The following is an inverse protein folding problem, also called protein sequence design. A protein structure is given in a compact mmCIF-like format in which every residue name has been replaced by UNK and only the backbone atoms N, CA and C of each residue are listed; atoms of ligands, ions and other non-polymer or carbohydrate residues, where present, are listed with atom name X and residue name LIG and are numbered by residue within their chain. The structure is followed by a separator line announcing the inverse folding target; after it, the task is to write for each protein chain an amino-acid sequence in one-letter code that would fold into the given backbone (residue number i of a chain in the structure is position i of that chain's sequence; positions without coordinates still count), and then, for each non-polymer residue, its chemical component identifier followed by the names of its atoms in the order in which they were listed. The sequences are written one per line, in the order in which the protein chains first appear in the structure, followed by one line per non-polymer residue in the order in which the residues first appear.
data_IF_415840884287
#
_entry.id   IF_415840884287
#
_cell.length_a   1.000
_cell.length_b   1.000
_cell.length_c   1.000
_cell.angle_alpha   90.00
_cell.angle_beta   90.00
_cell.angle_gamma   90.00
#
_symmetry.space_group_name_H-M   'P 1'
#
loop_
_entity.id
_entity.type
_entity.pdbx_description
1 polymer ?
#
# COMPACT_ATOMS: atom_id res chain seq x y z
N UNK A 1 -18.19 -6.94 -10.46
CA UNK A 1 -17.40 -7.71 -9.38
C UNK A 1 -15.61 -7.74 -9.54
N UNK A 2 -15.23 -7.61 -8.92
CA UNK A 2 -13.70 -7.50 -9.28
C UNK A 2 -12.82 -8.76 -8.64
N UNK A 3 -12.36 -9.76 -9.12
CA UNK A 3 -11.46 -10.74 -8.41
C UNK A 3 -9.94 -10.72 -8.51
N UNK A 4 -9.51 -11.32 -7.45
CA UNK A 4 -7.58 -11.27 -7.50
C UNK A 4 -8.01 -12.90 -7.12
N UNK A 5 -7.58 -13.80 -8.31
CA UNK A 5 -7.42 -15.14 -8.05
C UNK A 5 -9.60 -15.43 -6.99
N UNK A 6 -9.51 -16.44 -6.28
CA UNK A 6 -10.06 -16.54 -5.60
C UNK A 6 -10.79 -15.26 -4.67
N UNK A 7 -10.45 -14.35 -4.54
CA UNK A 7 -10.72 -13.54 -3.76
C UNK A 7 -11.66 -12.26 -4.32
N UNK A 8 -12.63 -12.44 -4.19
CA UNK A 8 -13.87 -11.61 -4.49
C UNK A 8 -14.42 -9.81 -3.85
N UNK A 9 -13.55 -8.97 -4.77
CA UNK A 9 -13.54 -7.34 -4.26
C UNK A 9 -15.23 -7.03 -4.57
N UNK A 10 -15.79 -6.92 -2.97
CA UNK A 10 -17.27 -6.15 -2.50
C UNK A 10 -17.02 -4.79 -3.57
N UNK A 11 -16.11 -3.73 -3.19
CA UNK A 11 -15.58 -2.50 -3.54
C UNK A 11 -14.74 -2.53 -4.23
N UNK A 12 -14.08 -1.96 -5.57
CA UNK A 12 -13.04 -2.32 -6.25
C UNK A 12 -11.70 -1.27 -5.62
N UNK A 13 -11.84 -1.20 -4.56
CA UNK A 13 -11.04 -0.59 -3.62
C UNK A 13 -9.59 -1.12 -2.98
N UNK A 14 -8.04 -0.37 -2.87
CA UNK A 14 -7.46 -1.06 -2.22
C UNK A 14 -6.62 0.24 -1.35
N UNK A 15 -6.38 -0.44 -0.22
CA UNK A 15 -5.22 0.80 -0.05
C UNK A 15 -3.87 0.51 0.13
N UNK A 16 -3.20 1.72 -0.24
CA UNK A 16 -1.49 1.07 -1.04
C UNK A 16 -0.46 0.74 0.10
N UNK A 17 0.57 -0.20 0.47
CA UNK A 17 1.02 -0.32 0.96
C UNK A 17 2.17 0.61 0.81
N UNK A 18 2.30 1.59 2.35
CA UNK A 18 3.12 2.98 2.52
C UNK A 18 4.06 2.63 4.08
N UNK A 19 5.01 2.58 3.62
CA UNK A 19 6.11 2.12 4.80
C UNK A 19 5.82 3.38 5.96
N UNK A 20 5.73 3.20 7.29
CA UNK A 20 5.52 4.04 8.37
C UNK A 20 4.30 4.28 8.33
N UNK A 21 3.24 4.12 7.29
CA UNK A 21 1.83 4.65 7.22
C UNK A 21 0.68 3.28 7.50
N UNK A 22 1.18 2.39 6.65
CA UNK A 22 -0.03 1.43 6.88
C UNK A 22 0.03 0.59 7.73
N UNK A 23 0.76 0.45 9.04
CA UNK A 23 0.49 -0.50 10.17
C UNK A 23 -1.29 -1.14 9.96
N UNK A 24 -1.29 -2.07 10.81
CA UNK A 24 -2.54 -2.26 11.41
C UNK A 24 -3.80 -1.44 12.07
N UNK A 25 -2.82 -0.56 12.83
CA UNK A 25 -3.57 0.55 13.45
C UNK A 25 -4.67 1.49 12.34
N UNK A 26 -3.71 1.74 11.28
CA UNK A 26 -3.94 2.73 10.26
C UNK A 26 -5.14 2.36 9.13
N UNK A 27 -4.48 0.58 9.04
CA UNK A 27 -5.52 -0.24 7.91
C UNK A 27 -6.71 -0.49 8.65
N UNK A 28 -6.73 -0.55 9.82
CA UNK A 28 -8.27 -0.68 10.32
C UNK A 28 -8.59 0.24 10.39
N UNK A 29 -8.74 1.60 10.66
CA UNK A 29 -9.17 2.89 10.57
C UNK A 29 -9.70 2.84 9.03
N UNK A 30 -8.81 3.01 8.33
CA UNK A 30 -9.59 3.11 6.99
C UNK A 30 -10.68 1.89 6.46
N UNK A 31 -10.76 0.67 6.88
CA UNK A 31 -11.12 -0.18 6.76
C UNK A 31 -12.56 -0.09 7.50
N UNK A 32 -12.73 0.78 8.71
CA UNK A 32 -13.99 1.02 9.51
C UNK A 32 -14.70 2.13 8.77
N UNK A 33 -14.38 2.74 7.96
CA UNK A 33 -14.61 3.98 7.71
C UNK A 33 -14.92 3.69 6.03
N UNK A 34 -14.57 2.87 5.40
CA UNK A 34 -14.79 2.02 4.29
C UNK A 34 -16.07 1.24 4.65
N UNK A 35 -16.12 0.54 6.09
CA UNK A 35 -17.69 -0.15 6.29
C UNK A 35 -18.34 0.69 6.60
N UNK A 36 -18.68 1.55 7.43
CA UNK A 36 -19.48 2.81 7.45
C UNK A 36 -19.86 3.35 5.82
N UNK A 37 -19.27 3.67 4.88
CA UNK A 37 -19.49 3.81 3.59
C UNK A 37 -20.37 2.82 3.27
N UNK A 38 -19.92 1.60 3.26
CA UNK A 38 -21.04 1.01 2.51
C UNK A 38 -22.45 0.72 3.41
N UNK A 39 -22.41 1.04 4.56
CA UNK A 39 -23.98 1.14 5.39
C UNK A 39 -24.12 2.11 5.12
N UNK A 40 -23.60 3.73 4.67
CA UNK A 40 -24.62 4.80 4.13
C UNK A 40 -24.72 4.18 2.35
N UNK A 41 -24.41 3.76 1.98
CA UNK A 41 -24.63 3.09 0.81
C UNK A 41 -25.53 1.88 0.72
N UNK A 42 -26.15 1.69 1.82
CA UNK A 42 -27.16 0.29 2.16
C UNK A 42 -26.54 -1.08 1.55
N UNK A 43 -25.53 -1.13 1.65
CA UNK A 43 -24.70 -2.26 1.18
C UNK A 43 -24.04 -3.05 2.79
N UNK A 44 -23.95 -4.28 2.96
CA UNK A 44 -24.08 -4.97 3.56
C UNK A 44 -22.54 -5.11 3.81
N UNK A 45 -21.76 -4.32 4.95
CA UNK A 45 -20.21 -4.50 4.77
C UNK A 45 -19.70 -6.34 5.62
N UNK A 46 -20.28 -6.64 5.89
CA UNK A 46 -19.94 -8.05 6.43
C UNK A 46 -19.47 -9.10 4.94
N UNK A 47 -18.17 -10.00 5.49
CA UNK A 47 -17.73 -10.77 4.73
C UNK A 47 -18.28 -11.90 5.15
N UNK A 48 -18.85 -12.69 3.73
CA UNK A 48 -19.61 -13.68 4.11
C UNK A 48 -18.60 -14.89 3.42
N UNK A 49 -17.35 -14.83 3.56
CA UNK A 49 -16.21 -16.04 3.59
C UNK A 49 -14.85 -15.13 3.59
N UNK A 50 -14.11 -15.28 5.21
CA UNK A 50 -12.92 -14.82 5.39
C UNK A 50 -11.88 -15.32 4.59
N UNK A 51 -11.28 -14.58 3.88
CA UNK A 51 -9.97 -15.06 3.40
C UNK A 51 -10.45 -15.17 1.75
N UNK A 52 -11.65 -14.97 1.56
CA UNK A 52 -11.93 -14.75 0.12
C UNK A 52 -13.19 -13.88 -0.37
N UNK A 53 -13.36 -13.09 0.67
CA UNK A 53 -14.76 -12.19 0.49
C UNK A 53 -14.00 -10.56 1.34
N UNK A 54 -13.63 -9.33 0.41
CA UNK A 54 -13.74 -8.25 1.21
C UNK A 54 -14.39 -7.08 0.47
N UNK A 55 -15.50 -6.91 1.41
CA UNK A 55 -16.63 -6.20 1.23
C UNK A 55 -16.16 -4.76 0.57
N UNK A 56 -14.96 -4.38 1.89
CA UNK A 56 -15.17 -3.06 1.77
C UNK A 56 -13.62 -2.54 1.04
N UNK A 57 -13.45 -3.56 0.26
CA UNK A 57 -11.47 -3.75 -0.33
C UNK A 57 -10.68 -4.30 0.24
N UNK A 58 -9.09 -3.92 -0.18
CA UNK A 58 -8.51 -4.73 0.34
C UNK A 58 -7.32 -3.50 1.12
N UNK A 59 -7.05 -4.31 2.06
CA UNK A 59 -5.90 -3.11 2.96
C UNK A 59 -4.41 -3.58 2.99
N UNK A 60 -3.64 -3.40 2.23
CA UNK A 60 -1.97 -4.13 2.11
C UNK A 60 -1.14 -3.18 2.82
N UNK A 61 -0.64 -4.18 3.62
CA UNK A 61 0.19 -3.91 5.14
C UNK A 61 1.38 -3.09 4.38
N UNK A 62 2.30 -2.52 5.53
CA UNK A 62 3.79 -1.92 5.09
C UNK A 62 4.21 -3.18 4.36
N UNK A 63 5.43 -2.62 3.16
CA UNK A 63 6.33 -3.71 2.21
C UNK A 63 7.62 -4.62 3.44
N UNK A 64 7.27 -5.43 3.41
CA UNK A 64 8.44 -6.48 4.53
C UNK A 64 9.24 -6.89 3.15
N UNK A 65 10.52 -7.27 4.14
CA UNK A 65 11.26 -7.50 3.32
C UNK A 65 11.53 -9.17 3.61
N UNK A 66 11.76 -9.92 2.49
CA UNK A 66 11.63 -11.66 2.39
C UNK A 66 12.57 -12.21 3.21
N UNK A 67 14.07 -11.53 3.58
CA UNK A 67 14.86 -11.73 4.41
C UNK A 67 14.89 -11.98 5.70
N UNK A 68 13.65 -11.08 6.27
CA UNK A 68 13.77 -9.98 7.68
C UNK A 68 12.53 -11.40 7.95
N UNK A 69 11.72 -11.69 6.94
CA UNK A 69 11.00 -12.75 7.64
C UNK A 69 11.20 -13.66 7.93
N UNK A 70 12.12 -14.46 6.95
CA UNK A 70 12.49 -15.53 6.63
C UNK A 70 14.03 -15.83 8.13
N UNK A 71 13.90 -15.10 8.86
CA UNK A 71 15.07 -14.52 9.63
C UNK A 71 14.14 -14.72 10.56
N UNK A 72 13.20 -14.04 11.09
CA UNK A 72 11.52 -14.21 11.92
C UNK A 72 12.11 -12.52 12.93
N UNK A 73 12.88 -11.73 11.91
CA UNK A 73 12.53 -10.36 12.57
C UNK A 73 11.86 -10.21 13.71
N UNK A 74 11.70 -9.47 15.02
CA UNK A 74 10.55 -9.70 15.66
C UNK A 74 9.51 -8.48 15.04
N UNK A 75 10.55 -7.48 14.83
CA UNK A 75 9.70 -6.00 14.10
C UNK A 75 8.35 -7.13 12.43
N UNK A 76 9.65 -7.58 11.83
CA UNK A 76 8.91 -7.99 10.74
C UNK A 76 7.64 -9.43 10.99
N UNK A 77 7.57 -9.81 12.13
CA UNK A 77 6.62 -10.65 12.50
C UNK A 77 5.24 -10.22 13.18
N UNK A 78 5.79 -9.11 13.73
CA UNK A 78 4.59 -7.49 14.46
C UNK A 78 4.29 -7.72 13.54
N UNK A 79 4.67 -7.40 12.27
CA UNK A 79 4.16 -6.53 11.01
C UNK A 79 3.04 -7.51 10.15
N UNK A 80 3.13 -8.78 10.42
CA UNK A 80 2.76 -9.74 10.02
C UNK A 80 1.46 -10.30 10.43
N UNK A 81 1.59 -9.89 11.96
CA UNK A 81 0.30 -10.58 13.07
C UNK A 81 -1.06 -10.55 12.27
N UNK A 82 -1.60 -11.34 12.48
CA UNK A 82 -2.92 -11.71 11.79
C UNK A 82 -4.10 -10.57 12.03
N UNK A 83 -4.54 -9.77 11.95
CA UNK A 83 -5.75 -8.96 12.38
C UNK A 83 -6.93 -9.90 12.38
N UNK A 84 -7.81 -10.68 13.53
CA UNK A 84 -8.79 -10.93 13.34
C UNK A 84 -10.14 -10.64 12.63
N UNK A 85 -9.74 -9.09 12.63
CA UNK A 85 -10.94 -8.66 12.34
C UNK A 85 -11.16 -7.94 10.54
N UNK A 86 -9.45 -8.26 10.37
CA UNK A 86 -9.16 -8.23 8.74
C UNK A 86 -9.91 -9.06 7.81
N UNK A 87 -10.81 -8.90 6.99
CA UNK A 87 -11.78 -9.91 6.21
C UNK A 87 -10.66 -10.81 5.29
N UNK A 88 -9.40 -10.28 4.98
CA UNK A 88 -8.84 -10.46 3.97
C UNK A 88 -7.20 -10.06 4.09
N UNK A 89 -6.36 -11.22 4.67
CA UNK A 89 -4.92 -10.60 5.24
C UNK A 89 -4.64 -10.18 3.76
N UNK A 90 -4.03 -9.22 3.55
CA UNK A 90 -2.80 -8.65 2.56
C UNK A 90 -1.36 -8.14 2.65
N UNK A 91 -0.86 -9.35 2.43
CA UNK A 91 1.33 -9.11 2.92
C UNK A 91 1.40 -8.22 1.63
N UNK A 92 2.51 -7.49 1.50
CA UNK A 92 3.06 -6.97 0.82
C UNK A 92 4.93 -7.37 0.80
N UNK A 93 5.41 -7.99 0.14
CA UNK A 93 6.63 -8.21 -0.10
C UNK A 93 7.61 -7.71 -0.38
N UNK A 94 8.98 -7.20 -0.49
CA UNK A 94 9.87 -7.17 -1.18
C UNK A 94 11.41 -8.07 -1.34
N UNK A 95 12.01 -8.04 -1.94
CA UNK A 95 13.36 -8.56 -2.20
C UNK A 95 13.99 -8.30 -3.19
N UNK A 96 15.31 -8.94 -4.01
CA UNK A 96 16.22 -9.02 -4.66
C UNK A 96 16.31 -10.04 -4.89
N UNK A 97 16.36 -11.51 -4.45
CA UNK A 97 16.83 -12.62 -4.09
C UNK A 97 15.60 -13.99 -4.44
N UNK A 98 15.12 -14.30 -5.92
CA UNK A 98 14.01 -14.96 -6.06
C UNK A 98 14.11 -16.19 -5.16
N UNK A 99 14.67 -16.87 -4.79
CA UNK A 99 14.80 -18.03 -3.68
C UNK A 99 13.96 -17.64 -2.16
N UNK A 100 14.39 -16.11 -1.68
CA UNK A 100 14.33 -15.93 -0.85
C UNK A 100 12.81 -15.12 -0.86
N UNK A 101 12.51 -14.32 -1.89
CA UNK A 101 10.55 -14.30 -2.24
C UNK A 101 10.08 -16.03 -2.01
N UNK A 102 10.53 -16.66 -2.77
CA UNK A 102 9.52 -17.89 -2.85
C UNK A 102 9.46 -18.32 -1.36
N UNK A 103 10.70 -18.22 -0.40
CA UNK A 103 10.88 -18.86 0.78
C UNK A 103 9.55 -18.13 1.60
N UNK A 104 9.72 -16.88 1.50
CA UNK A 104 8.80 -16.14 2.38
C UNK A 104 7.29 -16.53 1.88
N UNK A 105 6.98 -16.58 0.47
CA UNK A 105 5.50 -17.05 0.49
C UNK A 105 5.19 -18.15 0.82
N UNK A 106 6.14 -19.21 1.06
CA UNK A 106 5.89 -20.50 1.45
C UNK A 106 5.14 -19.98 2.90
N UNK A 107 6.51 -19.37 3.90
CA UNK A 107 6.51 -18.99 4.98
C UNK A 107 4.60 -18.85 5.60
N UNK A 108 4.28 -17.27 4.61
CA UNK A 108 2.98 -17.02 4.89
C UNK A 108 2.40 -17.88 4.81
N UNK A 109 1.94 -18.72 3.74
CA UNK A 109 0.94 -19.64 3.49
C UNK A 109 0.89 -20.70 4.35
N UNK A 110 2.11 -21.44 4.55
CA UNK A 110 1.96 -22.97 5.26
C UNK A 110 2.07 -22.35 6.94
N UNK A 111 1.59 -21.15 7.27
CA UNK A 111 1.68 -20.63 8.76
C UNK A 111 0.15 -19.62 8.89
N UNK A 112 -0.66 -19.51 7.78
CA UNK A 112 -2.21 -19.29 7.48
C UNK A 112 -2.07 -17.57 7.79
N UNK A 113 -0.98 -16.99 7.29
CA UNK A 113 -0.45 -15.55 7.78
C UNK A 113 -0.96 -14.18 6.49
N UNK A 114 -1.27 -15.20 5.74
CA UNK A 114 -2.08 -14.62 4.72
C UNK A 114 -2.91 -14.63 3.72
N UNK A 115 -3.74 -14.33 3.37
CA UNK A 115 -5.03 -14.93 2.31
C UNK A 115 -4.67 -14.09 0.64
N UNK A 116 -3.40 -13.05 0.62
CA UNK A 116 -3.13 -12.61 -0.39
C UNK A 116 -1.86 -12.19 -0.51
N UNK A 117 -1.10 -12.32 -1.15
CA UNK A 117 0.47 -11.53 -1.22
C UNK A 117 0.83 -11.05 -2.48
N UNK A 118 0.84 -9.41 -2.47
CA UNK A 118 0.95 -8.82 -3.43
C UNK A 118 3.48 -8.42 -2.76
N UNK A 119 3.89 -8.54 -4.32
CA UNK A 119 5.18 -8.40 -4.39
C UNK A 119 5.51 -6.93 -5.19
N UNK A 120 6.11 -6.16 -4.52
CA UNK A 120 6.57 -4.87 -4.70
C UNK A 120 7.90 -4.40 -5.72
N UNK A 121 7.66 -3.77 -6.85
CA UNK A 121 8.49 -3.50 -7.66
C UNK A 121 8.22 -1.71 -8.16
N UNK A 122 7.99 -1.16 -7.09
CA UNK A 122 7.58 0.11 -7.05
C UNK A 122 7.68 1.17 -6.24
N UNK A 123 8.70 0.55 -5.36
CA UNK A 123 9.63 1.55 -4.24
C UNK A 123 10.33 2.51 -5.16
N UNK A 124 10.80 3.82 -4.93
CA UNK A 124 11.07 4.57 -5.41
C UNK A 124 12.39 4.72 -4.43
N UNK A 125 12.75 4.58 -3.40
CA UNK A 125 13.54 4.91 -2.14
C UNK A 125 14.94 4.81 -2.97
N UNK A 126 16.12 5.27 -2.58
CA UNK A 126 17.34 5.02 -2.59
C UNK A 126 18.07 3.44 -2.06
N UNK A 127 17.66 3.74 -0.59
CA UNK A 127 18.36 2.61 -0.11
C UNK A 127 17.60 1.15 -0.97
N UNK A 128 16.54 1.17 -1.14
CA UNK A 128 16.00 -0.10 -2.05
C UNK A 128 16.61 -0.05 -3.87
N UNK A 129 16.21 1.14 -4.17
CA UNK A 129 16.83 1.10 -5.34
C UNK A 129 18.32 0.63 -5.90
N UNK A 130 19.09 1.45 -5.26
CA UNK A 130 20.52 1.29 -5.24
C UNK A 130 21.09 -0.11 -5.11
N UNK A 131 20.37 -1.16 -4.41
CA UNK A 131 20.47 -2.40 -4.42
C UNK A 131 19.78 -3.69 -5.43
N UNK A 132 19.24 -2.63 -6.75
CA UNK A 132 18.47 -2.70 -7.96
C UNK A 132 17.04 -3.96 -6.73
N UNK A 133 16.74 -3.49 -6.19
CA UNK A 133 15.36 -3.79 -6.07
C UNK A 133 14.02 -2.64 -6.17
N UNK A 134 13.09 -2.79 -5.66
CA UNK A 134 11.72 -2.01 -6.31
C UNK A 134 11.66 -1.33 -7.32
N UNK A 135 11.59 -0.09 -7.74
CA UNK A 135 11.49 0.36 -9.16
C UNK A 135 12.42 0.26 -9.97
N UNK A 136 13.76 -0.01 -9.61
CA UNK A 136 14.79 -0.79 -10.45
C UNK A 136 14.59 -2.15 -11.30
N UNK A 137 14.36 -2.75 -10.24
CA UNK A 137 14.11 -4.12 -10.34
C UNK A 137 13.51 -4.55 -11.93
N UNK A 138 12.41 -4.36 -12.25
CA UNK A 138 11.70 -4.72 -13.38
C UNK A 138 12.27 -4.29 -14.14
N UNK A 139 13.26 -3.75 -14.49
CA UNK A 139 14.14 -3.17 -15.96
C UNK A 139 15.23 -4.78 -16.28
N UNK A 140 15.30 -5.71 -15.26
CA UNK A 140 16.28 -6.69 -15.26
C UNK A 140 15.43 -8.07 -15.60
N UNK A 141 15.08 -8.25 -16.82
CA UNK A 141 14.24 -9.45 -17.07
C UNK A 141 14.19 -10.46 -16.70
N UNK A 142 15.06 -11.37 -16.40
CA UNK A 142 15.30 -12.28 -16.32
C UNK A 142 15.07 -12.47 -14.31
N UNK A 143 15.31 -11.66 -13.81
CA UNK A 143 15.30 -11.51 -12.22
C UNK A 143 14.14 -11.81 -12.30
N UNK A 144 13.36 -10.14 -12.32
CA UNK A 144 12.11 -10.58 -12.43
C UNK A 144 11.05 -11.01 -12.72
N UNK A 145 11.31 -11.88 -14.19
CA UNK A 145 10.50 -13.02 -14.16
C UNK A 145 10.79 -14.21 -13.19
N UNK A 146 12.23 -14.36 -12.90
CA UNK A 146 12.32 -15.56 -11.72
C UNK A 146 11.58 -15.50 -10.38
N UNK A 147 11.67 -14.08 -10.36
CA UNK A 147 11.31 -13.89 -9.17
C UNK A 147 9.06 -14.15 -8.99
N UNK A 148 8.54 -13.60 -9.44
CA UNK A 148 7.05 -13.71 -10.19
C UNK A 148 6.98 -15.16 -10.27
N UNK A 149 7.65 -15.69 -10.84
CA UNK A 149 7.48 -17.10 -11.55
C UNK A 149 7.73 -17.97 -10.04
N UNK A 150 8.49 -17.69 -9.42
CA UNK A 150 8.84 -18.60 -8.16
C UNK A 150 8.26 -18.11 -7.20
N UNK A 151 7.91 -17.13 -6.85
CA UNK A 151 6.63 -16.40 -6.15
C UNK A 151 5.14 -17.55 -6.33
N UNK A 152 4.75 -16.99 -7.06
CA UNK A 152 3.53 -17.74 -7.50
C UNK A 152 3.21 -19.58 -7.46
N UNK A 153 5.00 -20.22 -8.05
CA UNK A 153 4.78 -21.68 -7.89
C UNK A 153 4.83 -21.97 -6.17
N UNK A 154 5.52 -20.88 -5.32
CA UNK A 154 5.63 -21.03 -3.79
C UNK A 154 4.31 -20.97 -3.15
N UNK A 155 3.53 -20.33 -4.30
CA UNK A 155 2.21 -20.02 -3.39
C UNK A 155 1.55 -21.24 -3.58
N UNK A 156 1.25 -21.83 -4.68
CA UNK A 156 0.92 -23.02 -5.44
C UNK A 156 1.13 -24.38 -4.66
N UNK A 157 2.49 -24.33 -4.46
CA UNK A 157 3.04 -25.99 -3.41
C UNK A 157 2.58 -25.50 -2.11
N UNK A 158 2.79 -24.46 -1.71
CA UNK A 158 2.30 -24.25 -0.04
C UNK A 158 0.99 -24.50 0.12
N UNK A 159 -0.07 -23.86 -0.69
CA UNK A 159 -1.60 -24.09 -0.73
C UNK A 159 -1.83 -25.71 -0.80
N UNK A 160 -1.07 -26.64 -1.47
CA UNK A 160 -1.40 -27.98 -2.02
C UNK A 160 -1.93 -28.36 -0.41
N UNK A 161 -3.36 -29.00 -0.45
CA UNK A 161 -4.41 -29.08 0.66
C UNK A 161 -5.30 -28.18 1.28
N UNK A 162 -5.04 -27.18 1.02
CA UNK A 162 -5.90 -25.71 1.04
C UNK A 162 -7.39 -25.81 -0.07
N UNK A 163 -8.25 -25.26 0.09
CA UNK A 163 -9.30 -25.57 -0.94
C UNK A 163 -9.59 -24.16 -1.47
N UNK A 164 -8.15 -23.51 -1.42
CA UNK A 164 -7.76 -22.80 -2.57
C UNK A 164 -6.12 -22.21 -2.79
N UNK A 165 -5.97 -22.04 -3.83
CA UNK A 165 -4.55 -21.16 -3.65
C UNK A 165 -4.37 -19.69 -3.44
N UNK A 166 -3.50 -19.28 -2.55
CA UNK A 166 -3.26 -18.08 -2.21
C UNK A 166 -2.91 -16.77 -3.35
N UNK A 167 -3.63 -16.04 -3.57
CA UNK A 167 -3.28 -15.49 -5.03
C UNK A 167 -2.26 -14.72 -4.69
N UNK A 168 -1.14 -13.93 -5.43
CA UNK A 168 0.32 -13.51 -5.91
C UNK A 168 -0.35 -12.35 -6.66
N UNK A 169 -0.24 -10.87 -6.70
CA UNK A 169 0.04 -10.41 -6.93
C UNK A 169 1.30 -8.90 -7.41
N UNK A 170 1.28 -7.85 -8.49
CA UNK A 170 2.64 -7.32 -8.58
C UNK A 170 2.08 -5.74 -8.82
N UNK A 171 2.74 -5.10 -7.77
CA UNK A 171 2.61 -3.82 -8.03
C UNK A 171 4.32 -2.54 -7.92
N UNK A 172 3.78 -2.20 -9.54
CA UNK A 172 4.97 -1.47 -10.52
C UNK A 172 4.89 -0.28 -10.50
N UNK A 173 5.91 0.12 -11.22
CA UNK A 173 5.51 1.96 -11.91
C UNK A 173 5.87 1.98 -13.02
N UNK A 174 5.67 2.92 -13.91
CA UNK A 174 5.98 3.14 -15.59
C UNK A 174 6.87 2.64 -15.84
N UNK A 175 8.31 3.02 -15.27
CA UNK A 175 9.61 2.50 -15.72
C UNK A 175 10.57 2.97 -14.60
N UNK A 176 11.61 3.40 -14.81
CA UNK A 176 12.86 4.39 -14.40
C UNK A 176 12.28 5.68 -14.62
N UNK A 177 12.73 5.96 -16.08
CA UNK A 177 12.37 7.29 -16.63
C UNK A 177 11.84 6.99 -18.11
N UNK A 178 11.42 8.40 -18.73
CA UNK A 178 10.80 7.54 -19.83
C UNK A 178 11.30 7.54 -20.61
N UNK A 179 12.96 7.52 -21.19
CA UNK A 179 13.58 6.20 -21.78
C UNK A 179 13.96 5.00 -21.62
N UNK A 180 13.36 4.59 -20.18
CA UNK A 180 13.56 3.31 -19.91
C UNK A 180 12.15 2.50 -19.24
N UNK A 181 11.31 2.85 -19.68
CA UNK A 181 9.75 2.08 -19.63
C UNK A 181 9.72 0.68 -19.16
N UNK A 182 9.38 0.07 -18.38
CA UNK A 182 9.17 -1.50 -17.72
C UNK A 182 8.08 -1.95 -17.88
N UNK A 183 6.56 -1.13 -17.90
CA UNK A 183 5.53 -1.64 -17.97
C UNK A 183 4.92 -2.96 -19.08
N UNK A 184 5.29 -2.78 -19.79
CA UNK A 184 5.23 -3.66 -20.63
C UNK A 184 5.65 -5.01 -20.91
N UNK A 185 6.85 -4.83 -20.58
CA UNK A 185 7.43 -6.29 -20.17
C UNK A 185 7.18 -7.00 -19.04
N UNK A 186 6.49 -6.18 -18.20
CA UNK A 186 6.20 -6.07 -16.73
C UNK A 186 4.96 -7.43 -17.01
N UNK A 187 3.95 -6.78 -17.49
CA UNK A 187 2.24 -7.22 -17.86
C UNK A 187 2.40 -8.72 -18.64
N UNK A 188 3.61 -8.61 -19.75
CA UNK A 188 3.59 -10.00 -20.47
C UNK A 188 4.43 -11.13 -19.30
N UNK A 189 5.56 -10.59 -18.64
CA UNK A 189 6.11 -11.57 -17.40
C UNK A 189 4.98 -11.98 -16.52
N UNK A 190 4.00 -10.89 -16.04
CA UNK A 190 3.40 -11.27 -14.82
C UNK A 190 2.02 -12.11 -15.67
N UNK A 191 1.87 -12.07 -16.97
CA UNK A 191 0.71 -13.07 -17.32
C UNK A 191 1.59 -14.69 -17.72
N UNK A 192 2.59 -14.82 -17.68
CA UNK A 192 3.23 -15.75 -18.35
C UNK A 192 3.99 -16.63 -16.95
N UNK A 193 3.84 -15.76 -15.81
CA UNK A 193 4.00 -16.26 -14.51
C UNK A 193 2.76 -16.69 -13.85
N UNK A 194 1.65 -16.39 -14.07
CA UNK A 194 0.20 -16.45 -13.78
C UNK A 194 -0.15 -15.59 -12.40
N UNK A 195 0.61 -14.51 -12.50
CA UNK A 195 0.00 -13.45 -11.60
C UNK A 195 -1.54 -13.12 -11.43
N UNK A 196 -2.15 -12.84 -10.34
CA UNK A 196 -3.44 -12.73 -10.30
C UNK A 196 -4.25 -11.19 -10.52
N UNK A 197 -3.25 -10.45 -10.16
CA UNK A 197 -3.85 -9.15 -11.15
C UNK A 197 -2.31 -8.27 -10.41
N UNK A 198 -2.15 -7.03 -11.20
CA UNK A 198 -1.29 -6.08 -10.73
C UNK A 198 -1.95 -4.39 -10.94
N UNK A 199 -0.80 -3.61 -9.99
CA UNK A 199 -1.26 -2.28 -9.96
C UNK A 199 -0.36 -1.57 -10.93
N UNK A 200 -0.39 -0.96 -11.39
CA UNK A 200 0.39 0.20 -11.86
C UNK A 200 -0.04 1.69 -11.64
N UNK A 201 1.43 2.01 -10.44
CA UNK A 201 1.90 3.93 -10.24
C UNK A 201 1.97 4.22 -10.96
N UNK A 202 0.97 4.95 -11.83
CA UNK A 202 1.20 6.31 -12.86
C UNK A 202 2.22 6.88 -12.92
N UNK A 203 3.64 6.57 -12.49
CA UNK A 203 4.70 7.35 -12.59
C UNK A 203 5.86 6.66 -12.65
N UNK A 204 6.87 7.86 -13.06
CA UNK A 204 8.23 6.86 -13.75
C UNK A 204 9.38 6.78 -11.88
N UNK A 205 9.99 5.81 -11.44
CA UNK A 205 11.40 5.93 -10.54
C UNK A 205 11.85 7.34 -10.68
N UNK A 206 11.97 8.11 -11.66
CA UNK A 206 12.63 9.47 -11.34
C UNK A 206 11.66 10.61 -10.83
N UNK A 207 10.54 10.37 -11.47
CA UNK A 207 9.23 11.76 -10.91
C UNK A 207 8.76 10.73 -9.53
N UNK A 208 9.39 10.30 -8.88
CA UNK A 208 8.93 9.85 -7.01
C UNK A 208 7.39 9.91 -7.20
N UNK A 209 6.72 11.54 -6.68
CA UNK A 209 5.53 11.73 -6.29
C UNK A 209 5.39 13.00 -7.25
N UNK A 210 6.29 13.64 -8.00
CA UNK A 210 6.64 14.79 -8.43
C UNK A 210 5.53 14.73 -10.00
N UNK A 211 4.88 15.98 -10.47
CA UNK A 211 4.19 16.21 -11.40
C UNK A 211 2.69 15.67 -11.12
N UNK A 212 2.20 15.19 -12.40
CA UNK A 212 0.68 14.43 -12.33
C UNK A 212 0.95 12.85 -12.64
N UNK A 213 -0.10 12.24 -12.14
CA UNK A 213 0.04 10.32 -12.38
C UNK A 213 -0.27 10.85 -13.78
N UNK A 214 0.20 10.06 -14.53
CA UNK A 214 0.02 9.72 -16.04
C UNK A 214 -0.78 8.69 -16.45
N UNK A 215 -2.17 9.01 -16.30
CA UNK A 215 -3.00 7.58 -16.33
C UNK A 215 -3.44 6.83 -17.61
N UNK A 216 -2.99 7.56 -18.87
CA UNK A 216 -3.00 6.82 -20.33
C UNK A 216 -1.85 5.66 -20.21
N UNK A 217 -0.79 5.24 -19.02
CA UNK A 217 -0.25 4.37 -18.68
C UNK A 217 -1.25 3.23 -18.25
N UNK A 218 -1.87 3.40 -17.68
CA UNK A 218 -3.38 2.40 -17.04
C UNK A 218 -3.76 1.95 -17.54
N UNK A 219 -4.70 2.73 -19.21
CA UNK A 219 -5.06 2.56 -20.32
C UNK A 219 -4.55 1.40 -21.21
N UNK A 220 -3.03 2.04 -21.28
CA UNK A 220 -2.36 0.85 -22.17
C UNK A 220 -1.88 -0.17 -21.78
N UNK A 221 -1.70 -0.30 -20.33
CA UNK A 221 -1.70 -1.96 -19.62
C UNK A 221 -2.69 -2.65 -19.57
N UNK A 222 -3.96 -1.80 -19.42
CA UNK A 222 -5.33 -2.86 -19.52
C UNK A 222 -5.63 -3.21 -21.28
N UNK A 223 -5.25 -2.67 -21.74
CA UNK A 223 -5.30 -2.99 -23.25
C UNK A 223 -3.99 -4.43 -23.25
N UNK A 224 -3.14 -4.75 -22.53
CA UNK A 224 -2.33 -5.32 -22.71
C UNK A 224 -2.72 -6.95 -21.90
N UNK A 225 -3.73 -6.98 -21.08
CA UNK A 225 -4.07 -8.01 -20.43
C UNK A 225 -5.42 -7.72 -20.11
N UNK A 226 -6.22 -9.39 -20.32
CA UNK A 226 -7.19 -9.78 -19.30
C UNK A 226 -7.06 -9.55 -17.66
N UNK A 227 -5.80 -9.72 -17.64
CA UNK A 227 -5.98 -9.66 -15.83
C UNK A 227 -6.50 -8.52 -15.24
N UNK A 228 -6.86 -8.43 -14.07
CA UNK A 228 -7.32 -7.39 -13.60
C UNK A 228 -6.41 -6.20 -12.94
N UNK A 229 -6.58 -5.28 -13.63
CA UNK A 229 -5.68 -4.16 -13.67
C UNK A 229 -6.27 -3.03 -12.72
N UNK A 230 -5.22 -2.64 -11.73
CA UNK A 230 -5.88 -1.31 -10.43
C UNK A 230 -4.72 0.24 -10.68
N UNK A 231 -5.28 0.85 -11.08
CA UNK A 231 -4.70 2.37 -11.19
C UNK A 231 -4.23 2.95 -9.82
N UNK A 232 -2.98 3.35 -9.73
CA UNK A 232 -2.69 4.18 -8.78
C UNK A 232 -1.96 5.59 -9.07
N UNK A 233 -2.36 6.27 -8.72
CA UNK A 233 -1.83 7.49 -8.65
C UNK A 233 -2.96 9.09 -8.42
N UNK A 234 -2.01 10.11 -7.16
CA UNK A 234 -3.49 11.12 -7.81
C UNK A 234 -4.93 10.87 -7.22
N UNK A 235 -5.59 9.66 -6.45
CA UNK A 235 -6.40 9.81 -5.95
C UNK A 235 -6.38 10.05 -4.35
N UNK A 236 -7.15 11.28 -4.73
CA UNK A 236 -7.70 12.41 -3.40
C UNK A 236 -8.70 12.45 -2.81
N UNK A 237 -9.93 12.14 -3.38
CA UNK A 237 -10.64 12.30 -3.56
C UNK A 237 -11.65 10.86 -4.58
N UNK A 238 -13.53 10.50 -3.47
CA UNK A 238 -14.01 9.83 -4.58
C UNK A 238 -14.22 9.80 -5.73
N UNK A 239 -14.37 11.14 -6.38
CA UNK A 239 -14.63 11.71 -7.28
C UNK A 239 -13.05 11.18 -8.64
N UNK A 240 -11.75 11.24 -7.84
CA UNK A 240 -10.86 10.87 -8.52
C UNK A 240 -10.48 9.55 -9.35
N UNK A 241 -11.18 8.59 -8.26
CA UNK A 241 -11.06 6.88 -8.30
C UNK A 241 -11.82 6.66 -8.95
N UNK A 242 -13.58 7.46 -9.52
CA UNK A 242 -14.04 7.37 -10.33
C UNK A 242 -14.05 7.58 -11.85
N UNK A 243 -13.45 8.92 -11.80
CA UNK A 243 -12.64 9.61 -12.75
C UNK A 243 -11.66 8.95 -13.59
N UNK A 244 -10.83 8.18 -12.30
CA UNK A 244 -9.45 6.74 -12.76
C UNK A 244 -10.23 5.51 -13.63
N UNK A 245 -10.94 5.28 -13.13
CA UNK A 245 -11.90 3.62 -13.73
C UNK A 245 -12.32 3.87 -14.92
N UNK A 246 -13.38 5.20 -14.99
CA UNK A 246 -13.79 6.08 -16.23
C UNK A 246 -13.03 6.00 -17.28
N UNK A 247 -11.99 6.85 -17.11
CA UNK A 247 -11.06 6.81 -18.38
C UNK A 247 -9.94 6.38 -18.44
N UNK A 248 -10.20 4.98 -17.32
CA UNK A 248 -8.53 4.28 -17.96
C UNK A 248 -9.27 2.60 -18.12
N UNK A 249 -9.92 2.41 -18.08
CA UNK A 249 -10.81 0.97 -17.98
C UNK A 249 -10.17 0.30 -16.57
N UNK A 250 -9.66 0.87 -15.75
CA UNK A 250 -8.94 -0.41 -14.57
C UNK A 250 -10.18 -0.68 -14.06
N UNK A 251 -9.96 -1.70 -13.39
CA UNK A 251 -11.05 -2.73 -13.01
C UNK A 251 -10.84 -2.38 -11.41
N UNK A 252 -10.23 -1.42 -11.16
CA UNK A 252 -10.37 -0.68 -9.45
C UNK A 252 -8.94 0.12 -9.13
N UNK A 253 -8.89 0.98 -7.85
CA UNK A 253 -8.19 1.79 -7.69
C UNK A 253 -7.82 1.40 -6.50
N UNK A 254 -6.43 1.90 -6.37
CA UNK A 254 -5.03 1.66 -5.09
C UNK A 254 -5.23 3.25 -4.66
N UNK A 255 -5.00 3.81 -3.02
CA UNK A 255 -5.06 5.04 -2.84
C UNK A 255 -3.98 4.90 -2.01
N UNK A 256 -2.69 5.58 -2.04
CA UNK A 256 -2.23 6.19 -1.25
C UNK A 256 -1.70 7.16 -0.80
N UNK A 257 -0.93 7.84 -0.90
CA UNK A 257 -0.74 9.62 -0.15
C UNK A 257 -2.68 10.25 0.50
N UNK A 258 -3.61 9.94 -0.38
CA UNK A 258 -4.55 10.81 -0.42
C UNK A 258 -5.36 10.30 1.15
N UNK A 259 -5.35 9.06 1.32
CA UNK A 259 -5.81 9.22 2.82
C UNK A 259 -5.04 8.88 4.08
N UNK A 260 -3.49 10.25 3.89
CA UNK A 260 -2.44 10.15 4.64
C UNK A 260 -3.09 11.27 5.54
N UNK A 261 -3.68 11.04 6.84
CA UNK A 261 -4.38 11.85 7.95
C UNK A 261 -5.47 12.21 7.68
N UNK A 262 -6.06 11.04 6.78
CA UNK A 262 -7.64 11.14 6.10
C UNK A 262 -8.26 9.83 6.22
N UNK A 263 -8.12 8.73 7.24
CA UNK A 263 -8.68 7.91 6.90
C UNK A 263 -10.05 7.67 6.74
N UNK A 264 -10.97 8.38 6.85
CA UNK A 264 -12.38 8.47 6.38
C UNK A 264 -12.60 8.98 5.03
N UNK A 265 -11.11 9.34 3.99
CA UNK A 265 -11.32 8.83 2.47
C UNK A 265 -12.22 7.66 1.85
N UNK A 266 -11.88 6.71 3.06
CA UNK A 266 -12.34 5.26 2.54
C UNK A 266 -13.98 5.36 2.53
N UNK A 267 -14.62 5.89 3.70
CA UNK A 267 -15.77 5.84 3.36
C UNK A 267 -16.35 6.80 2.42
N UNK A 268 -15.85 8.17 1.69
CA UNK A 268 -16.17 8.80 0.74
C UNK A 268 -16.49 7.84 -0.67
N UNK A 269 -15.04 6.91 -0.39
CA UNK A 269 -14.33 5.92 -1.56
C UNK A 269 -15.33 4.75 -1.85
N UNK A 270 -16.20 4.16 -0.72
CA UNK A 270 -16.67 2.67 -0.86
C UNK A 270 -18.30 3.60 -1.29
N UNK A 271 -18.78 4.96 -0.36
CA UNK A 271 -20.13 5.11 -0.46
C UNK A 271 -19.87 5.43 -2.38
N UNK A 272 -19.14 5.79 -2.64
CA UNK A 272 -19.19 6.25 -4.38
C UNK A 272 -19.09 4.86 -5.21
N UNK A 273 -18.00 3.95 -4.80
CA UNK A 273 -18.43 3.06 -5.54
C UNK A 273 -19.97 2.10 -5.65
N UNK A 274 -20.66 2.28 -4.65
CA UNK A 274 -22.03 1.92 -4.73
C UNK A 274 -22.63 3.06 -5.06
N UNK A 275 -22.61 4.12 -5.55
CA UNK A 275 -24.00 5.17 -6.07
C UNK A 275 -24.02 6.41 -5.03
N UNK A 276 -23.88 6.18 -3.86
CA UNK A 276 -23.94 7.06 -2.92
C UNK A 276 -23.07 8.32 -2.58
N UNK A 277 -24.25 9.48 -2.56
CA UNK A 277 -23.60 10.57 -2.65
C UNK A 277 -23.02 10.98 -1.00
N UNK A 278 -23.19 10.31 -0.13
CA UNK A 278 -22.73 10.45 1.17
C UNK A 278 -20.71 10.27 1.26
N UNK A 279 -20.77 11.83 1.91
CA UNK A 279 -19.34 12.17 1.92
C UNK A 279 -19.09 12.23 4.02
N UNK A 280 -18.20 12.05 4.14
CA UNK A 280 -17.61 12.10 5.76
C UNK A 280 -17.28 13.45 5.42
N UNK A 281 -17.47 14.37 6.26
CA UNK A 281 -16.86 16.07 6.52
C UNK A 281 -16.79 16.12 8.10
N UNK A 282 -15.23 15.79 8.76
CA UNK A 282 -15.18 15.34 10.08
C UNK A 282 -15.37 17.22 10.82
N UNK A 283 -15.44 17.95 11.78
CA UNK A 283 -15.39 18.87 12.45
C UNK A 283 -14.06 18.42 12.88
N UNK A 284 -13.60 19.50 13.57
CA UNK A 284 -12.43 19.26 14.73
C UNK A 284 -12.42 18.39 15.74
N UNK A 285 -13.68 18.20 16.31
CA UNK A 285 -13.72 17.18 16.99
C UNK A 285 -13.61 15.86 16.90
N UNK A 286 -14.78 15.73 15.54
CA UNK A 286 -14.27 14.50 15.09
C UNK A 286 -12.90 13.95 14.63
N UNK A 287 -12.23 15.27 14.00
CA UNK A 287 -10.69 14.20 13.64
C UNK A 287 -9.96 14.42 14.83
N UNK A 288 -9.86 14.91 16.27
CA UNK A 288 -9.61 14.96 17.40
C UNK A 288 -9.83 13.84 17.69
N UNK A 289 -11.10 12.77 18.03
CA UNK A 289 -11.37 11.57 18.58
C UNK A 289 -11.01 10.40 17.59
N UNK A 290 -10.52 10.81 16.13
CA UNK A 290 -10.28 9.75 15.12
C UNK A 290 -8.86 9.62 15.79
N UNK A 291 -8.06 10.79 16.11
CA UNK A 291 -6.54 10.74 16.55
C UNK A 291 -6.13 10.03 17.23
N UNK A 292 -6.98 10.71 18.57
CA UNK A 292 -6.76 9.72 20.26
C UNK A 292 -7.16 8.24 19.66
N UNK A 293 -8.12 7.89 18.88
CA UNK A 293 -8.47 6.28 18.40
C UNK A 293 -7.42 5.82 17.82
N UNK A 294 -7.02 6.34 16.67
CA UNK A 294 -5.45 5.85 16.02
C UNK A 294 -4.11 5.94 17.02
N UNK A 295 -4.19 6.40 18.41
CA UNK A 295 -3.14 6.05 19.50
C UNK A 295 -3.30 5.09 19.76
N UNK A 296 -4.72 5.28 20.61
CA UNK A 296 -5.08 3.78 21.23
C UNK A 296 -4.92 2.29 21.07
N UNK A 297 -5.47 1.90 19.88
CA UNK A 297 -4.93 0.95 18.06
C UNK A 297 -3.71 1.16 18.28
N UNK A 298 -2.67 2.26 18.52
CA UNK A 298 -1.22 1.62 18.00
C UNK A 298 -0.97 1.39 19.28
N UNK A 299 -1.31 1.90 20.83
CA UNK A 299 -0.96 0.94 21.92
C UNK A 299 -1.32 -0.19 22.30
N UNK A 300 -2.54 -0.50 21.85
CA UNK A 300 -2.59 -1.67 21.63
C UNK A 300 -1.72 -2.54 20.70
N UNK A 301 -1.70 -2.10 19.37
CA UNK A 301 -0.83 -3.06 18.84
C UNK A 301 0.84 -3.09 19.28
N UNK A 302 0.92 -2.07 19.56
CA UNK A 302 2.81 -2.08 20.11
C UNK A 302 2.98 -2.44 21.71
N UNK A 303 1.85 -2.87 22.30
CA UNK A 303 2.35 -2.98 23.57
C UNK A 303 3.17 -2.10 24.59
N UNK A 304 3.28 -0.79 23.75
CA UNK A 304 4.57 0.38 24.28
C UNK A 304 4.10 1.51 23.77
N UNK A 305 3.06 2.25 24.91
CA UNK A 305 2.80 3.61 24.75
C UNK A 305 3.70 4.57 24.19
N UNK A 306 5.37 4.33 24.70
CA UNK A 306 5.97 5.62 24.15
C UNK A 306 6.33 5.06 22.28
N UNK A 307 6.53 4.05 21.95
CA UNK A 307 6.89 3.34 20.44
C UNK A 307 5.19 4.08 19.90
N UNK A 308 4.36 3.49 20.45
CA UNK A 308 3.23 4.07 19.77
C UNK A 308 3.07 5.36 19.58
N UNK A 309 2.94 6.40 20.35
CA UNK A 309 3.05 7.64 20.34
C UNK A 309 3.97 8.28 19.57
N UNK A 310 5.36 7.55 19.30
CA UNK A 310 6.61 8.42 18.39
C UNK A 310 6.14 7.94 16.94
N UNK A 311 5.32 6.78 16.60
CA UNK A 311 4.38 6.59 15.58
C UNK A 311 4.05 7.48 15.05
N UNK A 312 2.52 7.85 16.01
CA UNK A 312 1.83 8.53 15.99
C UNK A 312 2.01 10.01 15.61
N UNK A 313 3.25 10.62 16.04
CA UNK A 313 3.45 11.99 15.78
C UNK A 313 3.36 12.49 14.41
N UNK A 314 4.09 11.38 13.44
CA UNK A 314 3.86 12.01 12.10
C UNK A 314 2.57 12.31 11.64
N UNK A 315 1.65 11.61 11.75
CA UNK A 315 0.15 11.33 11.64
C UNK A 315 -0.35 12.29 11.55
N UNK A 316 -0.39 13.04 13.09
CA UNK A 316 -0.89 13.87 13.61
C UNK A 316 -1.40 15.46 12.33
N UNK A 317 0.39 16.01 12.11
CA UNK A 317 0.13 16.87 11.24
C UNK A 317 -1.05 16.73 9.90
N UNK A 318 -0.91 15.77 9.60
CA UNK A 318 -1.76 15.19 8.52
C UNK A 318 -2.74 15.20 8.73
N UNK A 319 -3.49 14.92 9.46
CA UNK A 319 -4.63 14.53 10.45
C UNK A 319 -5.54 16.12 10.39
N UNK A 320 -4.43 17.19 10.93
CA UNK A 320 -5.02 18.55 11.04
C UNK A 320 -4.73 19.69 9.65
N UNK A 321 -4.61 19.13 8.83
CA UNK A 321 -4.47 19.66 7.83
C UNK A 321 -5.62 20.49 7.48
N UNK A 322 -5.38 21.68 6.76
CA UNK A 322 -6.72 22.89 6.86
C UNK A 322 -7.22 23.46 7.99
N UNK A 323 -7.00 22.80 9.23
CA UNK A 323 -7.73 23.47 10.79
C UNK A 323 -6.96 24.77 10.97
N UNK A 324 -7.43 25.16 11.74
CA UNK A 324 -6.56 26.70 12.33
C UNK A 324 -6.42 26.27 14.33
N UNK A 325 -5.27 25.37 14.04
CA UNK A 325 -4.73 24.60 15.11
C UNK A 325 -3.48 25.33 15.42
N UNK A 326 -2.65 26.71 14.36
CA UNK A 326 -1.77 27.42 14.90
C UNK A 326 -0.26 26.73 15.12
N UNK A 327 0.83 27.04 14.81
CA UNK A 327 2.32 26.84 14.72
C UNK A 327 2.64 26.36 15.98
N UNK A 328 2.32 26.67 17.16
CA UNK A 328 3.20 26.02 18.44
C UNK A 328 2.17 24.99 18.75
N UNK A 329 0.94 24.98 18.46
CA UNK A 329 0.07 23.69 18.83
C UNK A 329 0.45 22.53 18.27
N UNK A 330 0.62 22.70 16.84
CA UNK A 330 1.06 21.93 15.96
C UNK A 330 2.76 21.27 16.46
N UNK A 331 3.72 22.26 17.01
CA UNK A 331 5.08 22.12 17.33
C UNK A 331 5.29 20.92 18.76
N UNK A 332 4.04 21.31 19.27
CA UNK A 332 3.64 20.52 20.99
C UNK A 332 3.17 19.16 20.41
N UNK A 333 2.16 19.28 19.60
CA UNK A 333 1.68 17.62 19.21
C UNK A 333 2.48 16.58 18.22
N UNK A 334 3.93 17.60 18.05
CA UNK A 334 4.99 16.49 17.25
C UNK A 334 5.73 15.96 18.57
N UNK A 335 5.53 16.22 19.46
CA UNK A 335 6.20 15.89 20.88
C UNK A 335 5.82 15.43 21.67
N UNK A 336 4.06 15.06 22.10
CA UNK A 336 3.40 13.98 22.69
C UNK A 336 4.12 12.61 23.53
N UNK A 337 4.42 12.08 24.42
CA UNK A 337 4.57 11.17 24.81
C UNK A 337 3.47 10.01 25.35
N UNK A 338 2.57 10.76 25.37
CA UNK A 338 1.15 9.87 26.16
C UNK A 338 -0.16 10.14 24.88
N UNK A 339 -0.64 9.32 25.33
CA UNK A 339 -2.45 9.32 24.70
C UNK A 339 -3.20 10.27 25.19
N UNK A 340 -2.54 10.35 26.96
CA UNK A 340 -3.56 11.57 27.85
C UNK A 340 -2.79 13.17 27.19
N UNK A 341 -1.93 13.09 27.21
CA UNK A 341 -1.00 14.52 27.14
C UNK A 341 -1.62 14.62 25.21
N UNK A 342 -2.10 13.78 24.08
CA UNK A 342 -2.54 14.12 23.11
C UNK A 342 -3.87 14.27 23.41
N UNK A 343 -4.71 14.09 24.21
CA UNK A 343 -5.77 14.51 24.20
C UNK A 343 -5.99 15.81 25.13
N UNK A 344 -5.52 15.74 26.14
CA UNK A 344 -5.07 17.01 26.90
C UNK A 344 -5.05 18.43 26.05
N UNK A 345 -4.30 18.12 24.82
CA UNK A 345 -3.85 19.31 24.38
C UNK A 345 -4.83 19.60 22.89
N UNK A 346 -5.00 18.37 22.49
CA UNK A 346 -6.37 18.39 21.48
C UNK A 346 -7.66 19.37 22.00
N UNK A 347 -7.74 18.58 23.38
CA UNK A 347 -8.96 19.09 24.21
C UNK A 347 -9.06 20.88 24.55
N UNK A 348 -7.79 21.68 23.99
CA UNK A 348 -7.86 23.21 24.61
C UNK A 348 -7.88 23.82 22.74
N UNK A 349 -8.52 23.11 22.21
CA UNK A 349 -8.55 23.57 20.85
C UNK A 349 -10.07 23.66 20.41
N UNK A 350 -10.29 25.24 19.73
CA UNK A 350 -11.55 25.08 19.26
C UNK A 350 -12.08 24.31 18.01
N UNK A 351 -12.86 23.06 19.00
CA UNK A 351 -13.14 22.00 18.60
C UNK A 351 -14.33 21.97 17.48
N UNK A 352 -15.27 22.87 17.55
CA UNK A 352 -16.19 23.27 16.60
C UNK A 352 -16.30 23.83 15.14
N UNK A 353 -14.58 23.56 14.93
CA UNK A 353 -14.70 24.13 13.29
C UNK A 353 -15.44 23.08 12.64
N UNK A 354 -15.54 23.73 11.76
CA UNK A 354 -16.31 22.57 9.99
C UNK A 354 -15.13 22.14 9.29
N UNK A 355 -15.27 21.53 8.80
CA UNK A 355 -14.32 20.64 7.78
C UNK A 355 -13.53 21.38 6.73
N UNK A 356 -12.34 22.18 6.82
CA UNK A 356 -12.24 22.72 5.94
C UNK A 356 -11.74 22.46 4.40
N UNK A 357 -12.24 23.63 3.62
CA UNK A 357 -11.85 23.71 2.09
C UNK A 357 -10.60 23.18 1.76
N UNK A 358 -9.65 23.89 2.63
CA UNK A 358 -8.02 23.62 2.34
C UNK A 358 -7.91 22.03 2.95
N UNK A 359 -8.43 22.08 3.11
CA UNK A 359 -8.30 20.00 4.00
C UNK A 359 -8.34 18.96 2.74
N UNK A 360 -8.84 19.55 1.77
CA UNK A 360 -9.25 18.70 0.25
C UNK A 360 -7.85 18.78 -0.74
N UNK A 361 -8.20 17.54 -1.88
CA UNK A 361 -7.35 17.25 -3.04
C UNK A 361 -5.80 17.26 -2.13
N UNK A 362 -4.29 17.49 -2.98
CA UNK A 362 -3.31 16.79 -2.84
C UNK A 362 -3.22 16.75 -1.26
N UNK A 363 -2.41 15.39 -0.97
CA UNK A 363 -1.74 15.48 0.18
C UNK A 363 -0.01 14.78 0.18
N UNK A 364 0.41 14.96 1.32
CA UNK A 364 1.71 14.22 1.49
C UNK A 364 3.09 14.78 0.67
N UNK A 365 4.19 14.79 0.67
CA UNK A 365 4.89 15.37 0.13
C UNK A 365 5.00 14.68 -1.62
N UNK A 366 5.18 16.06 -2.30
CA UNK A 366 5.19 15.93 -3.96
C UNK A 366 6.79 15.75 -4.57
N UNK A 367 7.40 16.89 -4.06
CA UNK A 367 9.01 16.96 -4.05
C UNK A 367 9.04 17.48 -5.59
N UNK A 368 10.16 17.56 -6.43
CA UNK A 368 10.38 17.32 -7.46
C UNK A 368 11.09 15.92 -7.92
N UNK A 369 11.57 15.62 -9.27
CA UNK A 369 11.90 14.86 -9.89
C UNK A 369 13.42 14.91 -9.62
N UNK A 370 13.47 13.52 -9.19
CA UNK A 370 15.09 12.76 -8.49
C UNK A 370 15.59 11.92 -9.72
N UNK A 371 17.35 12.33 -9.77
CA UNK A 371 17.90 11.61 -10.26
C UNK A 371 17.44 10.09 -10.01
N UNK A 372 17.64 8.93 -10.62
CA UNK A 372 17.48 7.66 -10.52
C UNK A 372 18.90 7.28 -9.45
N UNK A 373 18.84 6.72 -8.44
CA UNK A 373 19.59 6.06 -7.70
C UNK A 373 19.69 4.84 -8.13
N UNK A 374 20.78 3.63 -9.14
CA UNK A 374 20.94 2.56 -9.34
C UNK A 374 21.98 1.83 -9.14
N UNK A 375 21.80 0.56 -9.42
CA UNK A 375 23.61 -0.09 -9.31
C UNK A 375 24.20 -0.03 -10.35
N UNK A 376 25.71 0.30 -10.34
CA UNK A 376 26.39 0.47 -11.65
C UNK A 376 25.95 -0.35 -12.90
N UNK A 377 26.22 0.20 -14.23
CA UNK A 377 25.74 -0.50 -15.38
C UNK A 377 24.28 -0.94 -15.25
N UNK A 378 23.36 -0.64 -14.56
CA UNK A 378 21.85 -1.40 -14.60
C UNK A 378 21.52 -1.43 -15.38
N UNK A 379 21.57 0.06 -16.63
CA UNK A 379 20.76 0.11 -17.79
C UNK A 379 21.50 -0.32 -19.05
N UNK A 380 22.29 -0.50 -18.94
CA UNK A 380 23.24 -1.08 -20.19
C UNK A 380 22.68 -2.65 -20.71
N UNK A 381 21.94 -3.53 -20.00
CA UNK A 381 21.29 -4.60 -20.47
C UNK A 381 20.11 -4.64 -19.56
N UNK A 382 19.32 -5.88 -20.28
CA UNK A 382 17.45 -5.98 -19.67
C UNK A 382 18.33 -7.73 -18.68
N UNK A 383 19.66 -7.94 -18.97
CA UNK A 383 19.74 -8.90 -18.50
C UNK A 383 20.97 -8.97 -16.81
N UNK A 384 21.14 -9.69 -16.02
CA UNK A 384 21.85 -9.69 -14.73
C UNK A 384 23.21 -9.68 -15.60
N UNK A 385 24.41 -8.90 -15.28
CA UNK A 385 25.58 -9.55 -15.47
C UNK A 385 25.84 -10.52 -13.70
N UNK A 386 26.98 -11.42 -14.19
CA UNK A 386 27.73 -11.98 -12.81
C UNK A 386 28.04 -10.79 -11.72
N UNK A 387 28.52 -9.85 -12.18
CA UNK A 387 28.86 -9.11 -10.97
C UNK A 387 28.01 -8.77 -10.67
N UNK A 388 26.69 -8.00 -11.30
CA UNK A 388 25.45 -7.69 -10.44
C UNK A 388 24.78 -8.75 -9.78
N UNK A 389 24.64 -9.27 -9.94
CA UNK A 389 23.95 -11.18 -9.17
C UNK A 389 24.65 -11.12 -7.98
N UNK A 390 25.94 -10.86 -8.30
CA UNK A 390 26.97 -11.11 -6.70
C UNK A 390 26.54 -9.77 -5.82
N UNK A 391 26.45 -8.70 -6.30
CA UNK A 391 26.63 -7.65 -5.53
C UNK A 391 24.89 -7.86 -5.25
N UNK A 392 24.29 -8.43 -6.00
CA UNK A 392 22.69 -7.91 -5.71
C UNK A 392 22.75 -9.33 -4.14
N UNK A 393 23.07 -10.53 -4.65
CA UNK A 393 23.16 -11.47 -3.30
C UNK A 393 23.72 -10.63 -2.33
N UNK A 394 24.96 -10.25 -2.20
CA UNK A 394 25.63 -9.48 -0.70
C UNK A 394 24.61 -8.59 -0.15
N UNK A 395 24.05 -7.79 -1.01
CA UNK A 395 22.85 -6.43 -0.37
C UNK A 395 21.91 -7.06 -0.01
N UNK A 396 21.62 -8.13 0.04
CA UNK A 396 20.30 -8.42 0.32
C UNK A 396 20.76 -9.47 2.00
N UNK A 397 21.97 -10.15 2.08
CA UNK A 397 22.87 -10.68 3.39
C UNK A 397 23.22 -9.44 4.29
N UNK A 398 23.31 -8.38 3.97
CA UNK A 398 22.95 -7.51 4.82
C UNK A 398 22.26 -6.38 4.87
N UNK A 399 20.98 -6.75 5.06
CA UNK A 399 19.19 -6.24 5.45
C UNK A 399 19.48 -6.23 6.52
N UNK A 400 19.50 -6.21 7.25
CA UNK A 400 18.78 -6.09 9.01
C UNK A 400 17.57 -5.26 9.11
N UNK A 401 16.61 -6.01 9.26
CA UNK A 401 15.20 -4.98 9.21
C UNK A 401 14.91 -3.42 9.28
N UNK A 402 14.15 -2.90 8.22
CA UNK A 402 13.72 -2.03 7.39
C UNK A 402 13.39 -1.06 8.05
#
# INVERSE_FOLDING_TARGET
MVKIGDIELGTPLMLAPMAGVTNPPFRQLCREFAEAGLEAAEVNPKSNAVGRHAPAGLYVCEMITSRALIERIPETMMMIEPDPDDPVRSIQLYGVEPKNIARAVEILVEEDRADHIDINFGCPVPKVTRKGGGSALPWKHDLFASIVTGAVAAAERASTGRDHTIPVTAKFRIGIDDDHETFKDVARMCGEAGISAMTLHARTLEQHYSGQARWDFITELKELTDMPVFGNGDVFEADDAARMMDQTGADGVVVGRGCQGRPWLFFDLAAAAHGSEARYRPTLREVADIIVRHGELSVAHFNDEHRAIRELRKHVGWYLRGFAVGGQMRHQLGLIDSVEQLRDMLDTLDLDQEYPHSAHGPRGRAGGAKRPHLPEFWLDSHELSPQQAAKIHQAEIGVSGG
#
